data_IF_448775529672
#
_entry.id   IF_448775529672
#
_cell.length_a   1.000
_cell.length_b   1.000
_cell.length_c   1.000
_cell.angle_alpha   90.00
_cell.angle_beta   90.00
_cell.angle_gamma   90.00
#
_symmetry.space_group_name_H-M   'P 1'
#
loop_
_entity.id
_entity.type
_entity.pdbx_description
1 polymer ?
#
# COMPACT_ATOMS: atom_id res chain seq x y z
N UNK A 1 -22.61 10.61 14.64
CA UNK A 1 -21.41 10.85 13.84
C UNK A 1 -21.75 9.45 13.07
N UNK A 2 -22.65 9.27 11.68
CA UNK A 2 -23.05 7.70 11.32
C UNK A 2 -21.43 7.76 10.47
N UNK A 3 -21.06 6.48 10.62
CA UNK A 3 -20.09 6.04 10.02
C UNK A 3 -20.64 5.04 8.67
N UNK A 4 -19.79 5.59 7.78
CA UNK A 4 -19.77 5.17 6.37
C UNK A 4 -19.79 3.41 6.50
N UNK A 5 -21.05 2.58 6.08
CA UNK A 5 -20.36 1.23 6.40
C UNK A 5 -18.98 0.86 5.58
N UNK A 6 -18.87 1.26 4.29
CA UNK A 6 -17.56 1.10 3.27
C UNK A 6 -16.40 1.53 3.91
N UNK A 7 -16.44 2.96 4.85
CA UNK A 7 -15.37 3.38 5.48
C UNK A 7 -14.61 2.00 6.52
N UNK A 8 -15.66 1.50 7.71
CA UNK A 8 -15.64 0.19 8.41
C UNK A 8 -14.99 -0.75 7.83
N UNK A 9 -15.53 -1.14 6.61
CA UNK A 9 -15.10 -2.53 5.61
C UNK A 9 -13.43 -2.02 5.22
N UNK A 10 -12.81 -1.00 4.80
CA UNK A 10 -11.61 -0.73 4.12
C UNK A 10 -10.86 -0.73 5.54
N UNK A 11 -11.11 -0.18 6.82
CA UNK A 11 -10.64 -0.17 8.20
C UNK A 11 -10.56 -1.02 8.89
N UNK A 12 -11.28 -1.99 8.34
CA UNK A 12 -11.42 -3.41 8.91
C UNK A 12 -10.62 -4.29 7.75
N UNK A 13 -10.75 -4.28 6.60
CA UNK A 13 -10.12 -5.35 5.78
C UNK A 13 -8.48 -5.13 5.06
N UNK A 14 -8.03 -3.29 5.26
CA UNK A 14 -6.65 -2.62 4.91
C UNK A 14 -6.14 -3.49 5.72
N UNK A 15 -6.26 -3.15 6.88
CA UNK A 15 -5.19 -3.16 8.48
C UNK A 15 -4.49 -4.05 8.05
N UNK A 16 -3.04 -3.96 8.33
CA UNK A 16 -2.50 -5.17 8.61
C UNK A 16 -1.12 -4.94 7.45
N UNK A 17 -0.68 -6.12 7.03
CA UNK A 17 0.76 -6.22 6.56
C UNK A 17 0.15 -7.03 5.26
N UNK A 18 0.53 -6.65 4.33
CA UNK A 18 1.03 -7.07 3.22
C UNK A 18 1.85 -7.40 2.50
N UNK A 19 2.27 -8.34 1.22
CA UNK A 19 3.50 -8.79 0.87
C UNK A 19 2.96 -9.46 -0.34
N UNK A 20 4.13 -10.41 -0.86
CA UNK A 20 3.82 -11.00 -2.11
C UNK A 20 3.36 -9.93 -3.63
N UNK A 21 3.84 -9.45 -3.43
CA UNK A 21 3.41 -8.18 -4.85
C UNK A 21 3.71 -8.59 -6.26
N UNK A 22 2.83 -8.81 -6.94
CA UNK A 22 2.53 -9.23 -8.40
C UNK A 22 2.35 -8.03 -8.74
N UNK A 23 3.24 -7.49 -9.39
CA UNK A 23 2.59 -6.26 -10.73
C UNK A 23 2.03 -6.47 -12.12
N UNK A 24 1.43 -5.93 -12.29
CA UNK A 24 0.64 -5.88 -13.67
C UNK A 24 0.45 -4.78 -14.52
N UNK A 25 -0.41 -4.74 -15.83
CA UNK A 25 0.32 -3.34 -16.23
C UNK A 25 -1.08 -2.32 -15.83
N UNK A 26 -1.89 -2.39 -14.71
CA UNK A 26 -2.97 -1.42 -14.38
C UNK A 26 -2.26 -1.02 -12.60
N UNK A 27 -1.55 -1.84 -12.23
CA UNK A 27 -1.36 -1.59 -10.50
C UNK A 27 -0.62 -3.20 -9.95
N UNK A 28 -1.51 -3.72 -9.13
CA UNK A 28 -0.65 -4.54 -8.08
C UNK A 28 -1.72 -5.32 -7.62
N UNK A 29 -1.31 -6.51 -7.29
CA UNK A 29 -1.85 -7.44 -6.12
C UNK A 29 -1.48 -7.72 -4.95
N UNK A 30 -1.74 -7.88 -4.02
CA UNK A 30 -0.98 -8.58 -2.61
C UNK A 30 -1.45 -9.84 -1.83
N UNK A 31 -1.52 -9.98 -0.58
CA UNK A 31 -1.25 -10.80 0.04
C UNK A 31 -1.56 -10.71 1.40
N UNK A 32 -2.16 -10.68 2.37
CA UNK A 32 -2.16 -10.53 3.57
C UNK A 32 -1.39 -11.57 4.46
N UNK A 33 -0.29 -10.84 4.73
CA UNK A 33 0.59 -11.25 6.09
C UNK A 33 0.53 -11.22 7.09
N UNK A 34 1.30 -12.10 8.09
CA UNK A 34 1.39 -12.09 9.68
C UNK A 34 2.26 -10.61 9.76
N UNK A 35 3.27 -10.61 9.22
CA UNK A 35 4.58 -9.86 9.44
C UNK A 35 5.35 -9.55 8.17
N UNK A 36 5.55 -8.79 7.90
CA UNK A 36 7.20 -8.63 6.30
C UNK A 36 7.88 -9.24 7.36
N UNK A 37 8.68 -9.77 6.66
CA UNK A 37 9.99 -10.90 6.70
C UNK A 37 10.84 -9.72 6.21
N UNK A 38 12.28 -9.97 6.15
CA UNK A 38 13.66 -9.36 6.17
C UNK A 38 13.64 -9.16 4.49
N UNK A 39 13.74 -7.83 3.88
CA UNK A 39 14.18 -8.36 2.84
C UNK A 39 12.89 -8.43 1.66
N UNK A 40 12.06 -8.06 2.30
CA UNK A 40 10.65 -9.02 1.23
C UNK A 40 10.00 -7.62 1.07
N UNK A 41 9.24 -6.90 -0.22
CA UNK A 41 8.80 -5.66 -0.41
C UNK A 41 7.01 -5.92 0.33
N UNK A 42 6.87 -4.65 0.84
CA UNK A 42 5.15 -4.87 1.20
C UNK A 42 5.22 -3.43 2.10
N UNK A 43 3.75 -3.59 2.44
CA UNK A 43 2.92 -2.17 2.92
C UNK A 43 2.41 -2.90 4.30
N UNK A 44 2.50 -2.39 5.38
CA UNK A 44 1.82 -2.25 6.91
C UNK A 44 0.84 -1.14 6.71
N UNK A 45 -0.60 -0.90 6.94
CA UNK A 45 -1.52 -0.30 7.49
C UNK A 45 -2.09 -0.29 8.81
N UNK A 46 -1.70 0.93 9.25
CA UNK A 46 -2.04 1.15 10.77
C UNK A 46 -3.50 1.70 10.98
N UNK A 47 -4.10 1.67 12.15
CA UNK A 47 -5.66 2.70 12.11
C UNK A 47 -5.53 3.69 12.47
N UNK A 48 -4.58 4.03 12.80
CA UNK A 48 -4.22 5.69 12.90
C UNK A 48 -3.96 6.22 11.40
N UNK A 49 -4.05 5.82 10.33
CA UNK A 49 -3.87 6.23 9.34
C UNK A 49 -2.36 6.37 9.15
N UNK A 50 -1.22 5.99 9.45
CA UNK A 50 -0.25 5.73 9.34
C UNK A 50 0.17 4.51 8.88
N UNK A 51 1.31 4.33 7.57
CA UNK A 51 1.50 3.37 6.98
C UNK A 51 3.30 3.20 7.09
N UNK A 52 3.68 2.07 6.73
CA UNK A 52 4.67 1.55 6.06
C UNK A 52 4.90 1.22 4.91
N UNK A 53 5.74 1.68 3.82
CA UNK A 53 5.99 0.93 2.66
C UNK A 53 7.48 0.55 3.05
N UNK A 54 7.78 -0.80 2.65
CA UNK A 54 9.02 -1.62 2.43
C UNK A 54 9.20 -1.60 0.90
N UNK A 55 10.19 -1.01 0.38
CA UNK A 55 10.72 -0.66 -0.68
C UNK A 55 12.08 -1.05 -0.62
N UNK A 56 12.80 -1.14 -1.80
CA UNK A 56 14.22 -0.52 -2.26
C UNK A 56 15.41 0.52 -1.18
N UNK A 57 16.07 0.29 -0.57
CA UNK A 57 16.57 0.66 0.18
C UNK A 57 18.02 2.30 -0.63
N UNK A 58 17.60 2.08 -1.71
CA UNK A 58 18.18 2.92 -2.82
C UNK A 58 17.76 2.86 -4.00
N UNK A 59 18.86 3.46 -5.07
CA UNK A 59 18.83 3.55 -6.25
C UNK A 59 19.23 1.95 -6.68
N UNK A 60 20.02 1.44 -6.11
CA UNK A 60 20.97 0.01 -6.59
C UNK A 60 20.10 -1.28 -5.84
N UNK A 61 19.20 -1.94 -6.90
CA UNK A 61 18.64 -3.08 -7.11
C UNK A 61 19.82 -3.99 -7.01
N UNK A 62 21.09 -4.12 -6.43
CA UNK A 62 22.24 -4.97 -6.81
C UNK A 62 21.52 -6.18 -5.89
N UNK A 63 21.88 -7.38 -6.12
CA UNK A 63 21.18 -8.49 -5.24
C UNK A 63 22.70 -8.81 -4.08
N UNK A 64 22.21 -8.92 -3.09
CA UNK A 64 20.96 -9.17 -2.19
C UNK A 64 19.93 -7.91 -2.35
N UNK A 65 18.92 -8.12 -2.53
CA UNK A 65 17.54 -6.90 -2.32
C UNK A 65 17.94 -6.77 -1.17
N UNK A 66 17.93 -5.50 -0.84
CA UNK A 66 18.12 -4.89 0.65
C UNK A 66 16.77 -3.84 0.78
N UNK A 67 16.07 -3.91 1.17
CA UNK A 67 14.80 -3.09 1.56
C UNK A 67 14.67 -2.34 2.79
N UNK A 68 14.41 -1.12 2.72
CA UNK A 68 14.02 -0.49 4.06
C UNK A 68 12.71 -0.13 4.43
N UNK A 69 12.37 -0.13 5.71
CA UNK A 69 11.03 0.61 6.05
C UNK A 69 10.87 2.45 5.48
N UNK A 70 10.01 2.34 4.42
CA UNK A 70 9.56 4.44 4.80
C UNK A 70 8.16 4.24 5.26
N UNK A 71 8.32 5.33 6.35
CA UNK A 71 6.90 5.81 6.90
C UNK A 71 6.09 6.64 5.75
N UNK A 72 5.01 6.11 6.33
CA UNK A 72 4.14 6.93 4.96
C UNK A 72 2.60 7.15 5.68
N UNK A 73 1.71 7.94 5.46
CA UNK A 73 0.19 7.88 5.65
C UNK A 73 -0.61 7.46 4.49
N UNK A 74 -2.04 6.86 5.08
CA UNK A 74 -3.19 6.02 4.05
C UNK A 74 -4.34 7.03 4.72
N UNK A 75 -5.44 7.30 3.95
CA UNK A 75 -6.41 7.37 4.13
C UNK A 75 -7.56 7.13 2.97
N UNK A 76 -8.66 7.44 3.59
CA UNK A 76 -10.37 7.16 2.46
C UNK A 76 -10.21 8.41 1.89
N UNK A 77 -9.98 8.32 0.48
CA UNK A 77 -10.30 10.07 0.10
C UNK A 77 -11.74 10.21 -0.46
N UNK A 78 -12.62 10.69 -1.48
CA UNK A 78 -13.46 10.82 -2.19
C UNK A 78 -13.59 9.55 -2.86
N UNK A 79 -14.86 8.68 -3.54
CA UNK A 79 -15.24 8.03 -4.31
C UNK A 79 -14.93 6.39 -3.57
N UNK A 80 -13.91 6.72 -2.50
CA UNK A 80 -13.50 5.07 -1.65
C UNK A 80 -12.15 5.01 -1.96
N UNK A 81 -11.86 5.92 -2.80
CA UNK A 81 -10.24 5.49 -3.26
C UNK A 81 -9.40 5.35 -1.67
N UNK A 82 -8.17 4.99 -1.73
CA UNK A 82 -7.51 4.98 -0.91
C UNK A 82 -6.26 6.16 -1.84
N UNK A 83 -6.09 6.75 -0.55
CA UNK A 83 -4.97 8.01 -0.89
C UNK A 83 -3.74 7.71 -0.03
N UNK A 84 -2.39 6.99 -0.64
CA UNK A 84 -1.29 7.07 0.28
C UNK A 84 -0.40 7.94 -0.42
N UNK A 85 0.48 8.14 0.85
CA UNK A 85 1.23 9.28 1.03
C UNK A 85 2.82 8.47 1.52
N UNK A 86 3.95 8.52 0.44
CA UNK A 86 5.03 7.67 1.06
C UNK A 86 6.64 8.88 0.73
N UNK A 87 6.98 8.76 1.47
CA UNK A 87 8.59 9.55 1.52
C UNK A 87 9.42 8.83 1.21
N UNK A 88 10.43 8.41 0.27
CA UNK A 88 11.60 7.79 -0.13
C UNK A 88 12.66 8.27 -0.52
N UNK A 89 13.46 7.81 -0.75
CA UNK A 89 14.96 8.30 -1.91
C UNK A 89 14.63 8.47 -2.75
N UNK A 90 14.02 8.66 -3.56
CA UNK A 90 13.51 9.20 -5.14
C UNK A 90 12.65 10.24 -4.52
N UNK A 91 12.15 10.75 -3.73
CA UNK A 91 11.00 11.68 -3.07
C UNK A 91 9.78 11.15 -2.45
N UNK A 92 8.87 12.30 -2.34
CA UNK A 92 7.56 12.49 -1.85
C UNK A 92 6.35 12.09 -3.07
N UNK A 93 5.69 10.74 -2.74
CA UNK A 93 4.94 10.41 -3.82
C UNK A 93 3.38 10.33 -3.32
N UNK A 94 2.44 10.49 -4.10
CA UNK A 94 1.15 10.51 -3.76
C UNK A 94 0.53 9.84 -4.62
N UNK A 95 -0.41 8.77 -4.24
CA UNK A 95 -1.13 8.27 -5.01
C UNK A 95 -2.49 7.76 -4.30
N UNK A 96 -3.64 7.48 -5.69
CA UNK A 96 -5.04 7.20 -5.15
C UNK A 96 -5.09 5.63 -5.83
N UNK A 97 -5.51 5.10 -5.04
CA UNK A 97 -6.07 3.42 -5.16
C UNK A 97 -7.08 2.87 -5.25
N UNK A 98 -7.81 2.47 -6.42
CA UNK A 98 -9.03 1.63 -6.08
C UNK A 98 -8.63 0.37 -5.72
N UNK A 99 -9.52 -0.05 -4.87
CA UNK A 99 -9.01 -0.78 -3.90
C UNK A 99 -9.83 -2.01 -3.80
N UNK A 100 -9.69 -3.27 -4.53
CA UNK A 100 -11.05 -4.76 -4.32
C UNK A 100 -9.76 -5.50 -3.20
N UNK A 101 -11.37 -6.18 -2.52
CA UNK A 101 -11.13 -7.58 -1.66
C UNK A 101 -11.44 -8.64 -2.17
N UNK A 102 -10.18 -9.33 -2.43
CA UNK A 102 -10.80 -10.60 -2.84
C UNK A 102 -10.97 -11.92 -1.09
N UNK A 103 -12.14 -12.73 -1.70
CA UNK A 103 -12.03 -14.40 -0.76
C UNK A 103 -10.86 -14.69 0.35
N UNK A 104 -9.63 -14.69 -0.49
CA UNK A 104 -8.67 -15.27 -0.10
C UNK A 104 -7.55 -14.53 0.42
N UNK A 105 -7.85 -13.16 0.97
CA UNK A 105 -7.07 -12.11 1.88
C UNK A 105 -5.51 -11.44 0.42
N UNK A 106 -6.84 -11.71 -0.75
CA UNK A 106 -5.77 -10.98 -1.50
C UNK A 106 -6.20 -9.65 -2.13
N UNK A 107 -5.42 -9.01 -2.22
CA UNK A 107 -6.49 -7.16 -2.55
C UNK A 107 -5.57 -7.12 -3.99
N UNK A 108 -6.28 -6.75 -4.93
CA UNK A 108 -6.15 -6.31 -6.32
C UNK A 108 -6.01 -4.29 -6.13
N UNK A 109 -5.05 -3.86 -6.47
CA UNK A 109 -5.06 -2.33 -6.76
C UNK A 109 -4.75 -1.78 -8.01
N UNK A 110 -5.40 -1.02 -7.81
CA UNK A 110 -5.50 -0.05 -9.62
C UNK A 110 -4.58 1.20 -9.25
N UNK A 111 -3.33 1.35 -9.56
CA UNK A 111 -3.04 2.49 -9.18
C UNK A 111 -3.15 3.48 -10.66
N UNK A 112 -4.72 4.81 -10.19
CA UNK A 112 -4.43 5.79 -10.81
C UNK A 112 -2.95 6.53 -11.35
N UNK A 113 -2.55 6.43 -12.01
CA UNK A 113 -1.44 7.33 -12.67
C UNK A 113 -2.11 8.76 -12.90
N UNK A 114 -2.26 9.37 -12.30
CA UNK A 114 -2.33 10.85 -12.27
C UNK A 114 -1.18 11.50 -12.84
N UNK A 115 -1.04 11.54 -14.05
CA UNK A 115 -0.27 12.12 -14.64
C UNK A 115 -0.02 13.69 -13.90
N UNK A 116 1.33 14.18 -13.02
CA UNK A 116 1.21 15.03 -13.10
C UNK A 116 2.41 15.93 -14.41
N UNK A 117 1.34 16.25 -15.46
CA UNK A 117 1.83 17.64 -16.05
C UNK A 117 0.98 18.82 -15.34
#
# INVERSE_FOLDING_TARGET
MEFNENELKFDHELIGAWSNIEYNELGMTMSKVNNLEKNIYGYVFNTNGTMVARMNSGWCGTPPIITQDYEGTWKIGEDEKILVSVGDWMGNTTQEWLVSFEKDKRVSILINHSSID
#
